data_IF_990589289043
#
_entry.id   IF_990589289043
#
_cell.length_a   1.000
_cell.length_b   1.000
_cell.length_c   1.000
_cell.angle_alpha   90.00
_cell.angle_beta   90.00
_cell.angle_gamma   90.00
#
_symmetry.space_group_name_H-M   'P 1'
#
loop_
_entity.id
_entity.type
_entity.pdbx_description
1 polymer ?
#
# COMPACT_ATOMS: atom_id res chain seq x y z
N UNK A 1 2.75 14.60 -10.93
CA UNK A 1 1.97 13.93 -10.78
C UNK A 1 1.71 13.44 -9.09
N UNK A 2 1.03 13.35 -8.52
CA UNK A 2 0.21 12.51 -7.26
C UNK A 2 -0.89 11.79 -7.50
N UNK A 3 -0.80 10.57 -7.31
CA UNK A 3 -2.00 10.10 -6.53
C UNK A 3 -2.24 10.47 -5.21
N UNK A 4 -3.48 10.82 -5.35
CA UNK A 4 -3.95 11.51 -3.67
C UNK A 4 -4.74 10.66 -2.91
N UNK A 5 -5.28 9.56 -3.74
CA UNK A 5 -5.98 8.64 -2.88
C UNK A 5 -5.92 6.97 -3.72
N UNK A 6 -5.55 5.83 -3.67
CA UNK A 6 -5.72 4.66 -3.82
C UNK A 6 -6.22 3.62 -2.92
N UNK A 7 -6.99 2.82 -2.88
CA UNK A 7 -7.31 1.66 -2.31
C UNK A 7 -8.18 1.00 -2.87
N UNK A 8 -8.42 -0.32 -1.73
CA UNK A 8 -9.69 -0.76 -1.61
C UNK A 8 -10.44 -1.27 -0.64
N UNK A 9 -11.91 -1.57 -0.46
CA UNK A 9 -12.54 -1.76 0.40
C UNK A 9 -12.06 -3.53 0.25
N UNK A 10 -12.44 -4.08 2.14
CA UNK A 10 -12.31 -5.68 1.91
C UNK A 10 -13.70 -6.01 2.94
N UNK A 11 -13.78 -7.23 3.00
CA UNK A 11 -14.83 -8.07 3.83
C UNK A 11 -14.20 -8.18 4.87
N UNK A 12 -14.14 -7.57 6.32
CA UNK A 12 -13.88 -7.77 7.89
C UNK A 12 -14.05 -9.15 8.11
N UNK A 13 -14.65 -10.11 7.14
CA UNK A 13 -14.52 -11.47 7.73
C UNK A 13 -13.50 -12.33 6.89
N UNK A 14 -13.08 -11.64 5.62
CA UNK A 14 -11.95 -12.30 4.68
C UNK A 14 -10.48 -12.00 5.90
N UNK A 15 -10.27 -13.78 5.87
CA UNK A 15 -8.95 -13.74 6.58
C UNK A 15 -7.60 -12.68 6.43
N UNK A 16 -7.47 -12.10 7.26
CA UNK A 16 -6.07 -11.23 7.03
C UNK A 16 -5.77 -10.55 5.68
N UNK A 17 -6.83 -9.75 5.25
CA UNK A 17 -7.30 -8.82 4.55
C UNK A 17 -6.13 -8.46 3.66
N UNK A 18 -6.31 -9.88 2.38
CA UNK A 18 -5.26 -10.59 1.38
C UNK A 18 -5.93 -9.78 0.03
N UNK A 19 -6.74 -9.76 -0.12
CA UNK A 19 -6.83 -8.83 -1.30
C UNK A 19 -6.73 -7.18 -1.03
N UNK A 20 -6.90 -6.85 0.12
CA UNK A 20 -5.96 -5.61 0.12
C UNK A 20 -4.49 -5.49 0.00
N UNK A 21 -3.88 -6.29 0.75
CA UNK A 21 -2.34 -6.43 0.11
C UNK A 21 -2.05 -6.78 -1.23
N UNK A 22 -3.13 -7.41 -1.89
CA UNK A 22 -2.58 -7.84 -3.10
C UNK A 22 -2.73 -6.64 -4.59
N UNK A 23 -3.60 -5.86 -3.53
CA UNK A 23 -4.58 -4.69 -4.81
C UNK A 23 -2.98 -3.65 -4.63
N UNK A 24 -2.52 -3.39 -3.07
CA UNK A 24 -1.64 -2.70 -3.05
C UNK A 24 -0.25 -2.31 -3.14
N UNK A 25 -0.13 -3.68 -3.39
CA UNK A 25 1.64 -4.96 -3.87
C UNK A 25 1.69 -4.53 -5.71
N UNK A 26 -0.01 -4.56 -6.25
CA UNK A 26 0.07 -4.04 -8.04
C UNK A 26 -0.11 -3.07 -8.33
N UNK A 27 -0.81 -2.11 -7.92
CA UNK A 27 -1.32 -0.65 -7.75
C UNK A 27 -0.34 -0.13 -7.89
N UNK A 28 0.65 -0.10 -6.28
CA UNK A 28 2.26 0.37 -6.07
C UNK A 28 3.44 0.33 -7.20
N UNK A 29 3.62 -1.22 -7.50
CA UNK A 29 4.65 -1.20 -8.79
C UNK A 29 3.88 -1.08 -9.91
N UNK A 30 2.26 -0.87 -10.26
CA UNK A 30 1.93 -0.55 -12.06
C UNK A 30 1.95 1.25 -11.52
N UNK A 31 2.18 2.02 -10.41
CA UNK A 31 2.62 3.12 -10.61
C UNK A 31 3.79 3.34 -10.13
N UNK A 32 4.87 2.53 -10.29
CA UNK A 32 6.29 2.70 -10.63
C UNK A 32 6.68 2.04 -12.01
N UNK A 33 6.47 1.51 -12.42
CA UNK A 33 6.07 1.13 -14.15
C UNK A 33 5.88 2.25 -14.84
N UNK A 34 4.80 3.11 -14.36
CA UNK A 34 4.63 4.41 -15.35
C UNK A 34 5.94 5.53 -15.05
N UNK A 35 5.99 5.43 -13.74
CA UNK A 35 7.50 5.88 -13.29
C UNK A 35 8.78 5.74 -14.16
N UNK A 36 9.00 4.31 -14.47
CA UNK A 36 10.14 3.95 -14.74
C UNK A 36 10.18 3.74 -16.39
N UNK A 37 8.89 3.55 -16.91
CA UNK A 37 8.80 2.99 -18.33
C UNK A 37 7.85 3.95 -19.20
N UNK A 38 7.17 4.55 -18.75
CA UNK A 38 6.36 5.85 -19.20
C UNK A 38 6.79 7.19 -19.36
N UNK A 39 8.28 7.21 -18.37
CA UNK A 39 8.42 8.73 -18.05
C UNK A 39 7.38 9.62 -18.04
N UNK A 40 6.71 8.94 -16.54
CA UNK A 40 5.94 10.14 -15.64
C UNK A 40 6.26 10.19 -14.70
N UNK A 41 6.40 11.59 -14.40
CA UNK A 41 7.01 12.16 -13.22
C UNK A 41 5.64 12.35 -12.08
N UNK A 42 5.33 10.89 -11.28
CA UNK A 42 5.22 10.36 -10.47
C UNK A 42 5.74 11.18 -9.12
N UNK A 43 5.47 11.56 -8.13
CA UNK A 43 5.89 12.63 -7.32
C UNK A 43 5.55 12.17 -5.54
N UNK A 44 4.30 11.29 -5.57
CA UNK A 44 3.84 10.27 -4.38
C UNK A 44 2.14 9.88 -4.53
N UNK A 45 2.54 8.50 -3.97
CA UNK A 45 1.14 7.77 -3.74
C UNK A 45 0.60 8.30 -2.27
N UNK A 46 -0.73 7.73 -2.27
CA UNK A 46 -1.19 8.52 -0.94
C UNK A 46 -2.58 6.95 -1.15
N UNK A 47 -2.02 6.10 0.11
CA UNK A 47 -2.91 4.76 0.44
C UNK A 47 -4.01 5.27 1.13
N UNK A 48 -5.70 5.04 0.76
CA UNK A 48 -6.53 5.24 1.38
C UNK A 48 -7.51 3.46 1.77
N UNK A 49 -7.55 3.72 2.74
CA UNK A 49 -7.45 4.62 4.34
C UNK A 49 -6.73 4.47 5.28
N UNK A 50 -6.32 5.28 6.22
CA UNK A 50 -5.48 5.13 7.30
C UNK A 50 -6.44 3.85 8.38
N UNK A 51 -7.34 4.16 8.27
CA UNK A 51 -8.17 3.74 9.58
C UNK A 51 -9.65 3.26 9.36
N UNK A 52 -10.22 2.07 9.76
CA UNK A 52 -11.50 2.08 9.61
C UNK A 52 -12.45 2.43 10.62
N UNK A 53 -12.19 3.59 11.36
CA UNK A 53 -13.02 4.07 11.96
C UNK A 53 -13.60 5.38 11.38
N UNK A 54 -12.80 6.30 10.29
CA UNK A 54 -12.96 7.17 9.81
C UNK A 54 -13.74 6.62 8.46
N UNK A 55 -13.17 5.40 7.80
CA UNK A 55 -13.77 4.98 6.30
C UNK A 55 -13.96 3.47 6.76
N UNK A 56 -15.13 2.97 6.72
CA UNK A 56 -14.88 1.65 6.91
C UNK A 56 -14.71 0.77 6.26
N UNK A 57 -14.36 -0.52 6.15
CA UNK A 57 -13.72 -1.46 5.25
C UNK A 57 -12.40 -0.70 4.58
N UNK A 58 -11.53 0.09 4.86
CA UNK A 58 -10.86 0.86 4.04
C UNK A 58 -10.02 0.75 4.57
N UNK A 59 -9.89 0.74 5.96
CA UNK A 59 -8.56 0.78 6.78
C UNK A 59 -7.73 -0.22 6.50
N UNK A 60 -5.97 0.93 7.06
CA UNK A 60 -4.95 -0.31 7.15
C UNK A 60 -4.94 -0.44 8.24
N UNK A 61 -5.54 -0.22 9.70
CA UNK A 61 -5.95 0.25 10.80
C UNK A 61 -7.30 -0.93 11.16
N UNK A 62 -7.45 -2.15 11.35
CA UNK A 62 -8.94 -1.94 12.19
C UNK A 62 -8.93 -1.36 13.35
N UNK A 63 -10.46 -0.97 13.65
CA UNK A 63 -10.77 -0.28 14.87
C UNK A 63 -11.96 -1.46 15.38
N UNK A 64 -11.48 -1.66 16.91
CA UNK A 64 -12.71 -2.59 17.88
C UNK A 64 -12.56 -2.25 19.22
N UNK A 65 -13.67 -2.03 19.68
CA UNK A 65 -13.36 -1.98 21.28
C UNK A 65 -12.47 -0.63 21.29
N UNK A 66 -12.46 0.30 20.84
CA UNK A 66 -11.91 1.38 21.18
C UNK A 66 -10.09 1.26 20.90
N UNK A 67 -9.96 0.51 19.97
CA UNK A 67 -8.68 0.25 19.98
C UNK A 67 -8.45 0.01 18.33
N UNK A 68 -7.02 0.48 17.73
CA UNK A 68 -6.45 0.54 16.73
C UNK A 68 -5.46 -0.98 16.41
N UNK A 69 -5.69 -1.60 15.26
CA UNK A 69 -5.13 -3.05 15.26
C UNK A 69 -4.37 -2.60 14.10
N UNK A 70 -3.29 -3.33 13.92
CA UNK A 70 -2.14 -3.26 12.22
C UNK A 70 -3.04 -4.33 11.25
N UNK A 71 -3.01 -4.52 10.33
CA UNK A 71 -3.57 -5.22 9.55
C UNK A 71 -2.55 -6.19 8.72
N UNK A 72 -2.04 -6.83 8.27
CA UNK A 72 -1.43 -7.78 7.46
C UNK A 72 -1.09 -6.21 6.36
N UNK A 73 -2.08 -5.28 4.99
CA UNK A 73 -1.85 -4.76 4.82
C UNK A 73 -0.63 -3.44 5.00
N UNK A 74 -1.15 -2.94 6.72
CA UNK A 74 -0.44 -1.92 6.88
C UNK A 74 1.04 -2.67 6.97
N UNK A 75 1.29 -3.76 7.42
CA UNK A 75 2.78 -4.21 7.02
C UNK A 75 3.58 -4.03 6.29
N UNK A 76 2.86 -4.70 4.86
CA UNK A 76 3.32 -4.70 4.02
C UNK A 76 3.38 -3.55 3.21
N UNK A 77 2.70 -2.72 3.13
CA UNK A 77 2.73 -1.35 2.46
C UNK A 77 3.72 -0.22 3.27
N UNK A 78 4.12 -0.29 4.94
CA UNK A 78 5.69 -0.33 5.32
C UNK A 78 6.32 -0.86 5.04
N UNK A 79 6.71 -1.72 4.30
CA UNK A 79 7.76 -2.95 4.03
C UNK A 79 7.97 -2.13 2.05
N UNK A 80 7.09 -1.57 1.61
CA UNK A 80 7.23 -0.79 0.54
C UNK A 80 7.55 0.35 0.75
N UNK A 81 6.95 1.34 1.86
CA UNK A 81 7.78 2.54 1.98
C UNK A 81 9.01 1.83 2.66
N UNK A 82 9.34 1.53 3.35
CA UNK A 82 11.00 1.68 3.92
C UNK A 82 12.18 0.92 2.98
N UNK A 83 11.55 0.14 2.16
CA UNK A 83 12.10 -0.49 1.03
C UNK A 83 12.21 0.55 -0.69
N UNK A 84 11.53 1.65 -0.46
CA UNK A 84 11.46 2.85 -1.15
C UNK A 84 10.87 2.14 -3.09
N UNK A 85 9.55 1.57 -3.03
CA UNK A 85 9.18 -0.01 -4.27
C UNK A 85 9.52 -1.39 -3.91
N UNK A 86 9.94 -1.79 -4.98
CA UNK A 86 10.19 -3.24 -4.92
C UNK A 86 11.43 -3.13 -5.63
N UNK A 87 12.88 -3.34 -4.41
CA UNK A 87 13.82 -3.82 -5.04
C UNK A 87 14.32 -5.37 -5.57
N UNK A 88 15.07 -5.40 -6.89
CA UNK A 88 15.43 -6.98 -7.55
C UNK A 88 16.53 -7.32 -6.51
N UNK A 89 16.80 -8.64 -6.81
CA UNK A 89 18.41 -9.45 -6.23
C UNK A 89 18.87 -8.64 -6.66
N UNK A 90 19.16 -7.75 -7.94
CA UNK A 90 20.39 -7.44 -8.87
C UNK A 90 20.17 -6.12 -8.45
N UNK A 91 19.54 -5.44 -7.33
CA UNK A 91 19.64 -4.22 -7.03
C UNK A 91 20.38 -4.27 -5.83
N UNK A 92 20.64 -5.24 -4.89
CA UNK A 92 21.11 -5.38 -3.92
C UNK A 92 22.89 -5.10 -3.94
N UNK A 93 23.36 -5.14 -5.42
CA UNK A 93 25.10 -4.93 -5.53
C UNK A 93 25.04 -3.37 -6.17
N UNK A 94 24.02 -2.70 -6.49
CA UNK A 94 24.18 -1.20 -6.04
C UNK A 94 23.13 -0.43 -5.90
N UNK A 95 23.38 -0.31 -4.48
CA UNK A 95 22.90 0.80 -3.63
C UNK A 95 23.58 2.04 -3.89
N UNK A 96 22.84 3.00 -4.65
CA UNK A 96 23.23 4.20 -4.69
C UNK A 96 22.89 5.26 -3.84
#
# INVERSE_FOLDING_TARGET
MYIIANGIDDDPLAAQDRLRVYYMQNYVNEALKAYVLDGINLCGYFAYSFNDRSAPKFGLYHYAANQFEPKPSMKHYRKIIDNNGFPGPETLGRFC
#
